data_IF_555887057508
#
_entry.id   IF_555887057508
#
_cell.length_a   1.000
_cell.length_b   1.000
_cell.length_c   1.000
_cell.angle_alpha   90.00
_cell.angle_beta   90.00
_cell.angle_gamma   90.00
#
_symmetry.space_group_name_H-M   'P 1'
#
loop_
_entity.id
_entity.type
_entity.pdbx_description
1 polymer ?
#
# COMPACT_ATOMS: atom_id res chain seq x y z
N UNK A 1 3.67 26.49 -27.79
CA UNK A 1 3.50 25.45 -27.66
C UNK A 1 3.45 24.14 -27.39
N UNK A 2 2.96 23.21 -27.20
CA UNK A 2 2.50 22.31 -26.15
C UNK A 2 3.77 21.21 -26.73
N UNK A 3 5.24 21.18 -26.22
CA UNK A 3 5.93 20.37 -26.87
C UNK A 3 5.58 18.96 -26.31
N UNK A 4 4.98 18.06 -26.74
CA UNK A 4 4.48 16.42 -26.48
C UNK A 4 5.78 15.82 -26.78
N UNK A 5 6.46 14.61 -25.87
CA UNK A 5 7.18 13.91 -26.03
C UNK A 5 6.15 12.47 -26.10
N UNK A 6 7.19 11.38 -26.86
CA UNK A 6 6.49 9.86 -26.57
C UNK A 6 7.52 9.52 -25.29
N UNK A 7 6.71 8.32 -24.87
CA UNK A 7 7.37 7.59 -23.66
C UNK A 7 6.82 6.30 -24.30
N UNK A 8 7.79 5.32 -24.30
CA UNK A 8 7.87 3.92 -25.04
C UNK A 8 8.22 3.06 -23.41
N UNK A 9 7.33 2.11 -23.53
CA UNK A 9 7.31 1.18 -22.27
C UNK A 9 7.54 -0.31 -22.62
N UNK A 10 8.09 -1.73 -22.46
CA UNK A 10 8.14 -2.70 -22.27
C UNK A 10 7.68 -3.48 -21.54
N UNK A 11 6.07 -3.69 -20.90
CA UNK A 11 5.72 -4.57 -19.97
C UNK A 11 4.67 -5.36 -20.70
N UNK A 12 4.96 -6.79 -19.47
CA UNK A 12 4.04 -8.07 -19.83
C UNK A 12 2.45 -7.66 -20.48
N UNK A 13 2.29 -8.31 -21.24
CA UNK A 13 0.98 -8.34 -21.73
C UNK A 13 0.00 -7.91 -20.63
N UNK A 14 0.05 -9.26 -19.89
CA UNK A 14 -0.57 -9.67 -18.61
C UNK A 14 -0.75 -8.77 -17.66
N UNK A 15 0.13 -7.50 -17.59
CA UNK A 15 -0.01 -6.77 -16.44
C UNK A 15 -0.13 -5.65 -17.26
N UNK A 16 -0.13 -5.22 -18.49
CA UNK A 16 -0.66 -4.04 -19.20
C UNK A 16 -2.81 -4.59 -18.55
N UNK A 17 -2.90 -5.38 -19.12
CA UNK A 17 -4.27 -5.80 -19.46
C UNK A 17 -5.05 -5.40 -18.38
N UNK A 18 -4.04 -6.26 -16.64
CA UNK A 18 -4.67 -5.91 -14.88
C UNK A 18 -5.01 -4.44 -15.30
N UNK A 19 -3.50 -3.74 -15.13
CA UNK A 19 -3.46 -2.51 -15.23
C UNK A 19 -4.99 -1.33 -15.64
N UNK A 20 -5.03 -1.87 -17.18
CA UNK A 20 -5.83 -1.42 -18.10
C UNK A 20 -7.75 -1.41 -17.15
N UNK A 21 -8.24 -2.49 -17.22
CA UNK A 21 -9.63 -3.06 -16.11
C UNK A 21 -9.10 -2.47 -14.92
N UNK A 22 -8.32 -2.17 -14.01
CA UNK A 22 -8.09 -1.31 -12.94
C UNK A 22 -8.34 0.07 -13.21
N UNK A 23 -7.69 0.85 -13.85
CA UNK A 23 -7.94 2.39 -14.67
C UNK A 23 -9.04 2.50 -15.34
N UNK A 24 -9.88 1.69 -15.56
CA UNK A 24 -10.92 1.78 -16.40
C UNK A 24 -11.57 2.03 -15.59
N UNK A 25 -12.04 0.98 -14.22
CA UNK A 25 -13.04 1.24 -13.30
C UNK A 25 -12.74 2.46 -12.74
N UNK A 26 -11.47 2.88 -12.61
CA UNK A 26 -11.27 4.70 -11.95
C UNK A 26 -11.62 5.50 -12.97
N UNK A 27 -11.90 5.59 -14.52
CA UNK A 27 -12.27 5.98 -15.20
C UNK A 27 -11.07 7.01 -15.97
N UNK A 28 -9.76 5.86 -15.78
CA UNK A 28 -8.42 7.30 -16.14
C UNK A 28 -7.82 5.93 -17.49
N UNK A 29 -7.73 6.43 -18.52
CA UNK A 29 -6.92 6.20 -19.33
C UNK A 29 -5.70 5.82 -19.26
N UNK A 30 -5.00 5.02 -19.84
CA UNK A 30 -3.85 4.00 -19.04
C UNK A 30 -2.09 5.41 -19.41
N UNK A 31 -3.02 6.26 -20.49
CA UNK A 31 -1.55 7.17 -20.61
C UNK A 31 -1.79 8.68 -19.77
N UNK A 32 -3.10 8.59 -19.71
CA UNK A 32 -3.44 9.69 -18.01
C UNK A 32 -2.69 9.54 -16.86
N UNK A 33 -2.73 8.04 -16.53
CA UNK A 33 -2.58 7.53 -15.75
C UNK A 33 -0.57 7.52 -15.45
N UNK A 34 -0.15 7.23 -16.39
CA UNK A 34 1.79 7.33 -16.49
C UNK A 34 1.78 8.91 -16.60
N UNK A 35 0.94 10.05 -17.15
CA UNK A 35 1.36 11.22 -16.55
C UNK A 35 1.08 12.00 -15.50
N UNK A 36 0.26 11.11 -14.60
CA UNK A 36 -0.19 11.03 -13.43
C UNK A 36 0.79 10.54 -12.49
N UNK A 37 1.56 9.59 -13.21
CA UNK A 37 2.75 9.22 -12.10
C UNK A 37 3.78 9.55 -12.20
N UNK A 38 4.33 10.34 -13.67
CA UNK A 38 5.46 11.36 -13.51
C UNK A 38 5.26 12.54 -12.90
N UNK A 39 4.09 13.26 -12.92
CA UNK A 39 3.81 14.41 -11.98
C UNK A 39 3.94 14.36 -10.89
N UNK A 40 3.90 13.18 -10.39
CA UNK A 40 4.11 12.89 -8.71
C UNK A 40 5.58 12.88 -8.97
N UNK A 41 6.08 12.28 -9.73
CA UNK A 41 8.28 12.06 -9.58
C UNK A 41 8.63 13.19 -9.49
N UNK A 42 8.02 14.14 -9.95
CA UNK A 42 8.72 15.72 -10.37
C UNK A 42 8.60 16.58 -9.32
N UNK A 43 6.82 16.48 -8.50
CA UNK A 43 6.34 17.10 -7.11
C UNK A 43 6.69 16.52 -6.00
N UNK A 44 7.26 15.27 -5.95
CA UNK A 44 7.80 14.58 -4.61
C UNK A 44 9.23 14.42 -4.89
N UNK A 45 9.98 14.79 -6.05
CA UNK A 45 11.77 14.84 -6.52
C UNK A 45 11.78 12.82 -6.02
N UNK A 46 10.81 12.35 -5.89
CA UNK A 46 11.11 10.91 -5.62
C UNK A 46 9.96 10.09 -6.09
N UNK A 47 10.09 8.59 -5.56
CA UNK A 47 9.50 7.78 -6.31
C UNK A 47 8.07 7.81 -5.40
N UNK A 48 6.94 8.20 -6.08
CA UNK A 48 5.39 8.47 -5.67
C UNK A 48 4.91 7.11 -5.36
N UNK A 49 5.77 6.16 -4.70
CA UNK A 49 5.26 5.33 -3.92
C UNK A 49 6.48 3.80 -3.05
N UNK A 50 6.12 3.73 -1.78
CA UNK A 50 6.74 3.27 -1.18
C UNK A 50 7.91 2.07 -1.72
N UNK A 51 9.06 2.43 -1.83
CA UNK A 51 9.69 1.06 -2.97
C UNK A 51 10.13 0.39 -1.34
N UNK A 52 8.97 -0.49 -0.99
CA UNK A 52 9.56 -1.26 -0.20
C UNK A 52 9.75 -3.29 -0.32
N UNK A 53 10.36 -3.44 -0.33
CA UNK A 53 10.43 -5.14 -0.59
C UNK A 53 9.06 -5.18 0.45
N UNK A 54 8.08 -6.20 0.42
CA UNK A 54 6.72 -6.93 1.42
C UNK A 54 7.84 -7.57 2.43
N UNK A 55 8.26 -6.51 3.66
CA UNK A 55 8.83 -7.15 4.74
C UNK A 55 7.19 -7.27 5.72
N UNK A 56 7.52 -8.62 5.64
CA UNK A 56 6.90 -9.39 6.95
C UNK A 56 7.35 -9.13 8.36
N UNK A 57 6.97 -8.28 8.45
CA UNK A 57 7.42 -7.08 9.65
C UNK A 57 6.45 -6.55 10.64
N UNK A 58 6.38 -7.38 11.42
CA UNK A 58 5.28 -6.74 12.29
C UNK A 58 4.45 -5.26 12.81
N UNK A 59 4.03 -4.41 12.58
CA UNK A 59 3.74 -3.09 13.05
C UNK A 59 4.36 -2.67 14.27
N UNK A 60 5.62 -2.18 14.13
CA UNK A 60 6.35 -1.81 15.05
C UNK A 60 5.68 -0.39 15.81
N UNK A 61 5.74 0.02 16.75
CA UNK A 61 5.16 1.57 17.66
C UNK A 61 5.76 2.13 16.68
N UNK A 62 7.14 2.02 16.74
CA UNK A 62 8.14 2.93 16.56
C UNK A 62 7.94 4.00 14.58
N UNK A 63 7.04 3.06 13.99
CA UNK A 63 6.44 3.28 12.78
C UNK A 63 5.28 3.92 12.15
N UNK A 64 4.14 3.96 13.30
CA UNK A 64 3.17 4.82 13.31
C UNK A 64 3.03 6.29 14.00
N UNK A 65 2.23 7.20 12.85
CA UNK A 65 1.92 8.48 13.59
C UNK A 65 1.04 8.28 14.50
N UNK A 66 0.95 9.98 15.72
CA UNK A 66 0.14 9.60 16.42
C UNK A 66 -1.60 9.43 16.09
N UNK A 67 -1.77 9.68 14.97
CA UNK A 67 -3.53 9.46 14.54
C UNK A 67 -3.46 8.01 14.47
N UNK A 68 -2.58 7.43 13.60
CA UNK A 68 -2.79 5.97 13.16
C UNK A 68 -2.49 5.10 14.68
N UNK A 69 -2.02 5.00 15.64
CA UNK A 69 -1.70 4.49 16.55
C UNK A 69 -3.07 4.67 17.16
N UNK A 70 -4.03 5.85 17.97
CA UNK A 70 -5.07 6.01 18.42
C UNK A 70 -6.48 5.32 17.39
N UNK A 71 -5.77 5.44 16.10
CA UNK A 71 -7.33 4.43 15.35
C UNK A 71 -7.07 2.84 15.41
N UNK A 72 -5.71 2.53 15.73
CA UNK A 72 -5.85 1.27 16.40
C UNK A 72 -6.02 0.60 17.59
N UNK A 73 -5.77 1.17 18.32
CA UNK A 73 -6.34 1.35 19.82
C UNK A 73 -7.85 1.42 19.88
N UNK A 74 -8.51 2.63 19.33
CA UNK A 74 -10.05 2.08 18.89
C UNK A 74 -10.19 1.05 18.35
N UNK A 75 -9.73 0.44 17.53
CA UNK A 75 -10.57 -1.03 16.84
C UNK A 75 -10.12 -2.32 17.90
N UNK A 76 -9.00 -2.12 18.82
CA UNK A 76 -8.92 -2.63 19.94
C UNK A 76 -9.63 -2.67 21.01
N UNK A 77 -10.23 -1.27 21.40
CA UNK A 77 -11.43 -1.35 22.57
C UNK A 77 -13.07 -1.81 22.14
N UNK A 78 -12.98 -1.63 20.97
CA UNK A 78 -14.14 -2.13 19.76
C UNK A 78 -14.07 -3.97 19.87
N UNK A 79 -13.25 -4.85 19.68
CA UNK A 79 -12.67 -6.21 19.75
C UNK A 79 -13.16 -6.62 21.10
N UNK A 80 -12.64 -5.97 22.03
CA UNK A 80 -12.52 -6.38 23.58
C UNK A 80 -14.26 -5.99 23.77
N UNK A 81 -14.76 -4.98 23.29
CA UNK A 81 -16.54 -5.20 23.74
C UNK A 81 -17.31 -6.11 22.91
N UNK A 82 -16.76 -6.17 21.64
CA UNK A 82 -17.50 -7.43 20.50
C UNK A 82 -16.83 -8.93 21.11
N UNK A 83 -16.29 -9.28 22.20
CA UNK A 83 -15.60 -10.07 22.76
C UNK A 83 -14.52 -11.19 21.45
N UNK A 84 -14.19 -10.29 21.26
CA UNK A 84 -13.18 -11.04 19.76
C UNK A 84 -11.64 -10.81 20.74
N UNK A 85 -11.95 -11.58 21.46
CA UNK A 85 -10.52 -11.45 22.47
C UNK A 85 -9.63 -12.71 22.31
N UNK A 86 -8.48 -12.85 22.43
CA UNK A 86 -8.01 -14.32 22.35
C UNK A 86 -6.50 -14.10 23.18
N UNK A 87 -5.99 -15.28 23.78
CA UNK A 87 -5.26 -15.20 24.67
C UNK A 87 -3.76 -14.83 24.44
N UNK A 88 -3.16 -14.35 25.37
CA UNK A 88 -1.71 -14.27 25.00
C UNK A 88 -1.00 -15.09 24.36
N UNK A 89 -1.17 -16.22 24.63
CA UNK A 89 -0.25 -17.28 24.48
C UNK A 89 -0.45 -17.69 22.91
N UNK A 90 -1.78 -17.69 22.41
CA UNK A 90 -2.14 -18.38 20.92
C UNK A 90 -1.64 -17.05 20.03
N UNK A 91 -1.40 -15.57 20.49
CA UNK A 91 -1.42 -14.45 19.86
C UNK A 91 0.65 -14.83 19.58
N UNK A 92 1.06 -15.15 20.58
CA UNK A 92 2.80 -15.55 20.67
C UNK A 92 2.63 -16.91 19.72
N UNK A 93 2.01 -17.53 20.01
CA UNK A 93 1.96 -18.69 19.11
C UNK A 93 2.07 -18.65 17.20
N UNK A 94 0.91 -17.01 17.21
CA UNK A 94 0.86 -16.97 16.04
C UNK A 94 1.88 -15.69 15.41
N UNK A 95 2.16 -14.95 15.83
CA UNK A 95 3.31 -14.22 15.77
C UNK A 95 4.30 -14.79 15.56
N UNK A 96 4.69 -16.48 16.24
CA UNK A 96 6.40 -16.87 16.01
C UNK A 96 5.73 -18.13 14.64
N UNK A 97 4.69 -18.21 14.44
CA UNK A 97 4.38 -18.54 12.81
C UNK A 97 4.42 -17.83 11.79
N UNK A 98 4.02 -16.50 11.89
CA UNK A 98 3.89 -15.85 11.15
C UNK A 98 5.16 -14.95 10.75
N UNK A 99 5.34 -15.03 11.84
CA UNK A 99 6.96 -13.75 11.87
C UNK A 99 8.03 -14.61 12.37
N UNK A 100 8.42 -15.68 13.01
CA UNK A 100 9.46 -16.46 13.37
C UNK A 100 10.30 -16.54 12.08
N UNK A 101 11.60 -16.39 12.19
CA UNK A 101 12.41 -16.51 11.28
C UNK A 101 13.11 -17.82 11.83
#
# INVERSE_FOLDING_TARGET
MTRTSNVFARIEPELKEQAEQVLKQLGIPMSNAISLFLRQVVLQRGIPFDIKLPENKPLTFGSLDEKSFNDEIEKGLADLNAGRITSAERVAEKMRRDYGK
#
